data_IF_905857128332
#
_entry.id   IF_905857128332
#
_cell.length_a   1.000
_cell.length_b   1.000
_cell.length_c   1.000
_cell.angle_alpha   90.00
_cell.angle_beta   90.00
_cell.angle_gamma   90.00
#
_symmetry.space_group_name_H-M   'P 1'
#
loop_
_entity.id
_entity.type
_entity.pdbx_description
1 polymer ?
#
# COMPACT_ATOMS: atom_id res chain seq x y z
N UNK A 1 49.86 -44.15 2.11
CA UNK A 1 49.44 -42.89 3.02
C UNK A 1 49.76 -41.40 2.54
N UNK A 2 50.90 -41.15 1.79
CA UNK A 2 51.38 -39.62 0.77
C UNK A 2 49.77 -39.91 -0.13
N UNK A 3 49.14 -40.89 -1.12
CA UNK A 3 48.00 -40.44 -1.90
C UNK A 3 46.83 -39.72 -1.35
N UNK A 4 46.43 -40.15 -0.04
CA UNK A 4 45.58 -39.74 0.61
C UNK A 4 45.66 -38.38 1.34
N UNK A 5 46.73 -37.61 1.56
CA UNK A 5 46.95 -36.48 2.48
C UNK A 5 47.27 -35.88 0.86
N UNK A 6 47.15 -35.91 -0.51
CA UNK A 6 47.22 -34.91 -1.37
C UNK A 6 45.68 -34.98 -1.89
N UNK A 7 44.72 -36.01 -1.78
CA UNK A 7 43.47 -36.03 -2.17
C UNK A 7 42.17 -34.90 -1.18
N UNK A 8 43.03 -34.77 0.11
CA UNK A 8 42.48 -34.08 0.95
C UNK A 8 42.46 -32.87 1.19
N UNK A 9 43.80 -32.57 0.79
CA UNK A 9 44.40 -31.24 0.60
C UNK A 9 43.81 -30.74 -0.39
N UNK A 10 43.91 -31.09 -1.45
CA UNK A 10 43.15 -30.60 -2.36
C UNK A 10 41.76 -30.32 -2.85
N UNK A 11 40.71 -31.40 -2.21
CA UNK A 11 39.46 -31.13 -1.81
C UNK A 11 39.08 -29.72 -0.72
N UNK A 12 40.48 -29.52 0.32
CA UNK A 12 40.23 -28.63 1.27
C UNK A 12 40.46 -27.03 0.32
N UNK A 13 41.36 -27.16 -0.26
CA UNK A 13 41.69 -25.68 -1.24
C UNK A 13 41.00 -25.39 -1.97
N UNK A 14 39.88 -26.32 -2.88
CA UNK A 14 38.51 -26.57 -3.60
C UNK A 14 37.70 -25.88 -2.75
N UNK A 15 36.91 -26.36 -1.54
CA UNK A 15 35.90 -25.64 -0.95
C UNK A 15 36.69 -24.03 -0.26
N UNK A 16 37.79 -24.39 -0.40
CA UNK A 16 37.98 -22.46 0.14
C UNK A 16 37.83 -21.48 -0.57
N UNK A 17 38.20 -21.94 -2.27
CA UNK A 17 37.70 -21.63 -3.29
C UNK A 17 36.60 -20.80 -3.67
N UNK A 18 35.76 -21.66 -3.17
CA UNK A 18 34.08 -22.02 -3.16
C UNK A 18 33.19 -20.69 -2.06
N UNK A 19 33.67 -20.89 -1.20
CA UNK A 19 33.59 -19.86 -0.14
C UNK A 19 33.94 -18.19 -0.14
N UNK A 20 35.08 -18.09 -0.87
CA UNK A 20 35.36 -16.58 -1.17
C UNK A 20 35.03 -16.38 -2.78
N UNK A 21 33.83 -16.36 -3.40
CA UNK A 21 32.71 -16.04 -3.94
C UNK A 21 32.15 -14.89 -3.45
N UNK A 22 32.55 -13.71 -2.99
CA UNK A 22 31.65 -12.75 -2.17
C UNK A 22 30.68 -12.44 -3.46
N UNK A 23 29.50 -12.48 -2.98
CA UNK A 23 28.48 -11.77 -3.73
C UNK A 23 28.73 -10.33 -3.60
N UNK A 24 29.23 -9.73 -4.52
CA UNK A 24 29.35 -8.22 -4.31
C UNK A 24 27.98 -7.73 -4.25
N UNK A 25 27.51 -7.14 -3.10
CA UNK A 25 26.57 -6.42 -2.56
C UNK A 25 26.95 -5.09 -3.36
N UNK A 26 25.61 -4.34 -4.90
CA UNK A 26 25.97 -3.92 -5.19
C UNK A 26 25.74 -2.48 -4.14
N UNK A 27 26.45 -1.47 -4.06
CA UNK A 27 25.99 -0.29 -3.33
C UNK A 27 24.26 -0.27 -3.34
N UNK A 28 24.30 0.80 -2.14
CA UNK A 28 22.89 1.18 -2.00
C UNK A 28 23.10 2.49 -3.24
N UNK A 29 21.90 2.27 -4.03
CA UNK A 29 21.65 3.94 -4.66
C UNK A 29 20.32 3.71 -4.34
N UNK A 30 20.24 5.51 -4.77
CA UNK A 30 19.17 6.39 -4.21
C UNK A 30 18.47 7.17 -6.26
N UNK A 31 17.27 6.91 -6.73
CA UNK A 31 16.93 6.99 -7.24
C UNK A 31 15.31 8.10 -7.37
N UNK A 32 15.94 9.53 -8.28
CA UNK A 32 14.81 10.68 -7.99
C UNK A 32 14.61 10.94 -9.27
N UNK A 33 13.13 11.35 -9.70
CA UNK A 33 12.96 11.90 -10.44
C UNK A 33 12.35 13.30 -10.46
N UNK A 34 13.57 14.27 -11.28
CA UNK A 34 13.23 15.60 -11.64
C UNK A 34 12.24 16.45 -12.27
N UNK A 35 11.04 16.75 -12.23
CA UNK A 35 10.31 17.17 -13.76
C UNK A 35 10.24 18.75 -13.82
N UNK A 36 11.21 19.14 -14.29
CA UNK A 36 11.30 20.61 -14.82
C UNK A 36 10.39 21.25 -16.01
N UNK A 37 10.95 22.43 -16.16
CA UNK A 37 10.43 23.32 -17.36
C UNK A 37 11.90 24.30 -17.60
N UNK A 38 12.05 24.31 -18.85
CA UNK A 38 13.46 24.75 -19.70
C UNK A 38 13.42 26.70 -19.38
N UNK A 39 12.33 26.82 -19.22
CA UNK A 39 11.95 28.08 -18.87
C UNK A 39 11.68 28.83 -17.66
N UNK A 40 11.91 27.77 -16.56
CA UNK A 40 11.39 28.12 -14.74
C UNK A 40 12.44 28.76 -14.41
N UNK A 41 12.67 29.46 -14.04
CA UNK A 41 14.17 30.16 -13.21
C UNK A 41 14.05 29.04 -12.04
N UNK A 42 12.84 28.84 -10.81
CA UNK A 42 12.82 27.89 -9.67
C UNK A 42 13.55 26.51 -10.10
N UNK A 43 13.41 26.10 -11.74
CA UNK A 43 13.90 25.02 -11.88
C UNK A 43 15.74 25.31 -11.64
N UNK A 44 15.89 26.37 -12.23
CA UNK A 44 17.51 26.99 -13.02
C UNK A 44 18.25 26.56 -11.58
N UNK A 45 17.50 27.68 -10.74
CA UNK A 45 17.79 26.78 -8.85
C UNK A 45 18.30 25.97 -8.78
N UNK A 46 17.32 25.15 -9.02
CA UNK A 46 17.47 23.38 -8.44
C UNK A 46 18.32 23.04 -9.13
N UNK A 47 18.52 23.01 -10.12
CA UNK A 47 19.04 22.41 -10.92
C UNK A 47 21.12 22.75 -10.84
N UNK A 48 20.85 24.04 -10.97
CA UNK A 48 22.33 24.25 -10.91
C UNK A 48 23.51 24.83 -9.99
N UNK A 49 22.29 25.11 -8.65
CA UNK A 49 22.63 25.33 -7.64
C UNK A 49 22.53 23.74 -6.15
N UNK A 50 21.45 23.05 -6.45
CA UNK A 50 20.88 22.89 -5.62
C UNK A 50 21.40 20.96 -5.51
N UNK A 51 21.09 20.77 -7.51
CA UNK A 51 21.83 19.47 -7.18
C UNK A 51 23.45 19.44 -7.69
N UNK A 52 24.26 19.93 -8.49
CA UNK A 52 25.46 19.58 -8.18
C UNK A 52 26.20 19.17 -7.25
N UNK A 53 26.35 19.84 -6.02
CA UNK A 53 26.65 19.34 -5.02
C UNK A 53 26.00 18.17 -4.48
N UNK A 54 25.06 17.99 -4.61
CA UNK A 54 24.66 16.94 -3.86
C UNK A 54 25.13 15.77 -5.03
N UNK A 55 24.74 15.56 -6.14
CA UNK A 55 25.56 14.41 -7.07
C UNK A 55 27.44 14.39 -6.87
N UNK A 56 27.98 15.38 -6.86
CA UNK A 56 29.15 15.38 -5.95
C UNK A 56 29.91 14.59 -4.94
N UNK A 57 28.71 15.07 -3.49
CA UNK A 57 28.81 14.57 -2.43
C UNK A 57 28.10 12.74 -2.22
N UNK A 58 27.44 12.19 -2.96
CA UNK A 58 27.05 11.18 -2.90
C UNK A 58 27.54 10.23 -4.34
N UNK A 59 27.74 10.84 -5.70
CA UNK A 59 28.41 10.23 -6.56
C UNK A 59 27.07 9.04 -6.90
N UNK A 60 28.24 8.22 -7.23
CA UNK A 60 27.42 6.68 -7.56
C UNK A 60 26.39 6.26 -6.87
N UNK A 61 26.18 6.61 -5.65
CA UNK A 61 24.97 6.26 -4.61
C UNK A 61 23.55 7.20 -5.23
N UNK A 62 23.50 8.39 -5.72
CA UNK A 62 22.28 9.40 -6.07
C UNK A 62 22.60 9.43 -7.64
N UNK A 63 21.10 8.67 -8.27
CA UNK A 63 20.79 8.71 -9.84
C UNK A 63 19.40 10.19 -9.72
N UNK A 64 19.71 10.80 -10.59
CA UNK A 64 18.51 12.15 -10.68
C UNK A 64 18.35 11.84 -12.09
N UNK A 65 16.99 11.77 -12.23
CA UNK A 65 16.46 11.53 -14.02
C UNK A 65 16.14 13.20 -14.59
N UNK A 66 16.14 13.78 -15.05
CA UNK A 66 15.53 15.34 -15.39
C UNK A 66 14.73 14.62 -16.52
N UNK A 67 13.35 15.30 -16.19
CA UNK A 67 12.51 14.86 -17.21
C UNK A 67 11.61 16.67 -17.88
N UNK A 68 12.15 17.14 -18.93
CA UNK A 68 11.36 18.23 -19.60
C UNK A 68 9.83 17.97 -19.37
N UNK A 69 8.81 18.83 -18.87
CA UNK A 69 7.31 18.25 -19.10
C UNK A 69 7.21 19.77 -20.13
N UNK A 70 8.01 20.23 -20.99
CA UNK A 70 7.16 21.21 -21.95
C UNK A 70 7.31 19.63 -23.35
N UNK A 71 8.25 18.39 -23.01
CA UNK A 71 8.08 17.60 -24.07
C UNK A 71 6.91 16.74 -24.05
N UNK A 72 6.48 15.82 -25.07
CA UNK A 72 5.57 15.45 -24.65
C UNK A 72 6.08 13.78 -23.89
N UNK A 73 6.66 13.39 -23.84
CA UNK A 73 7.43 12.32 -22.75
C UNK A 73 6.63 12.98 -21.40
N UNK A 74 7.77 13.87 -21.10
CA UNK A 74 7.75 14.31 -19.86
C UNK A 74 6.62 14.83 -19.43
N UNK A 75 5.83 15.67 -20.21
CA UNK A 75 4.64 16.34 -19.62
C UNK A 75 3.34 14.78 -19.29
N UNK A 76 3.19 13.25 -20.18
CA UNK A 76 2.78 12.42 -19.77
C UNK A 76 3.77 11.99 -18.38
N UNK A 77 4.23 11.76 -18.09
CA UNK A 77 5.21 11.74 -16.71
C UNK A 77 4.44 12.70 -15.78
N UNK A 78 4.61 13.83 -15.79
CA UNK A 78 3.91 14.89 -14.89
C UNK A 78 2.65 14.75 -14.65
N UNK A 79 1.91 14.29 -15.52
CA UNK A 79 0.56 14.01 -15.56
C UNK A 79 0.31 12.59 -14.71
N UNK A 80 0.79 11.58 -15.03
CA UNK A 80 0.78 10.66 -14.51
C UNK A 80 1.60 10.73 -12.61
N UNK A 81 2.47 11.69 -12.74
CA UNK A 81 2.79 12.26 -11.30
C UNK A 81 1.44 12.78 -10.27
N UNK A 82 1.12 13.97 -11.24
CA UNK A 82 -0.30 14.41 -10.21
C UNK A 82 -1.25 13.90 -10.21
N UNK A 83 -1.59 12.83 -11.04
CA UNK A 83 -2.69 11.72 -10.84
C UNK A 83 -2.29 10.73 -9.47
N UNK A 84 -1.18 10.25 -9.43
CA UNK A 84 -0.61 9.23 -8.48
C UNK A 84 -0.25 10.17 -6.95
N UNK A 85 -0.01 11.20 -6.85
CA UNK A 85 0.90 11.62 -5.86
C UNK A 85 -0.46 12.78 -5.00
N UNK A 86 -1.10 13.19 -6.47
CA UNK A 86 -1.95 14.22 -5.92
C UNK A 86 -1.46 15.40 -4.72
N UNK A 87 -0.04 15.87 -5.19
CA UNK A 87 0.41 17.15 -4.43
C UNK A 87 -0.47 17.86 -4.33
N UNK A 88 -0.23 18.24 -2.97
CA UNK A 88 -1.09 19.77 -2.69
C UNK A 88 -0.94 21.10 -3.14
N UNK A 89 0.41 21.13 -3.70
CA UNK A 89 0.93 22.18 -4.65
C UNK A 89 1.38 21.57 -6.39
N UNK A 90 0.87 22.11 -7.32
CA UNK A 90 1.21 21.97 -8.87
C UNK A 90 2.12 22.99 -9.35
N UNK A 91 3.09 22.10 -10.09
CA UNK A 91 4.43 23.19 -10.20
C UNK A 91 5.32 22.54 -10.78
N UNK A 92 6.23 23.28 -11.75
CA UNK A 92 7.45 22.80 -11.65
C UNK A 92 8.12 23.72 -11.36
N UNK A 93 9.61 23.24 -10.58
CA UNK A 93 10.20 22.03 -10.23
C UNK A 93 9.24 21.31 -9.05
N UNK A 94 9.34 20.31 -9.90
CA UNK A 94 8.97 18.84 -8.96
C UNK A 94 9.98 17.70 -8.98
N UNK A 95 10.25 17.47 -7.72
CA UNK A 95 10.94 15.96 -7.13
C UNK A 95 10.46 14.80 -7.12
N UNK A 96 10.61 13.57 -7.55
CA UNK A 96 9.65 12.44 -6.54
C UNK A 96 10.76 11.93 -6.47
N UNK A 97 11.14 11.44 -5.35
CA UNK A 97 12.11 10.55 -4.58
C UNK A 97 11.30 9.43 -3.88
N UNK A 98 11.17 8.08 -4.19
CA UNK A 98 10.22 7.17 -3.52
C UNK A 98 8.70 7.22 -3.93
N UNK A 99 8.00 7.75 -2.45
CA UNK A 99 6.72 7.77 -2.45
C UNK A 99 6.58 9.93 -1.98
N UNK A 100 7.79 10.23 -1.63
CA UNK A 100 7.68 11.76 -1.32
C UNK A 100 8.06 12.95 -2.67
N UNK A 101 7.08 13.84 -2.59
CA UNK A 101 7.23 14.48 -3.60
C UNK A 101 7.47 16.14 -2.86
N UNK A 102 8.70 16.08 -3.88
CA UNK A 102 8.99 18.12 -3.38
C UNK A 102 8.39 18.84 -4.28
N UNK A 103 8.27 19.82 -4.11
CA UNK A 103 7.88 21.20 -5.05
C UNK A 103 8.51 22.39 -4.76
N UNK A 104 8.98 23.11 -5.82
CA UNK A 104 9.33 24.24 -6.23
C UNK A 104 11.11 24.60 -4.91
N UNK A 105 12.04 25.50 -5.38
CA UNK A 105 12.60 25.61 -4.60
C UNK A 105 13.29 25.86 -3.71
N UNK A 106 12.25 26.37 -2.51
CA UNK A 106 12.12 25.57 -1.34
C UNK A 106 12.84 24.66 -0.60
N UNK A 107 11.33 23.46 -0.95
CA UNK A 107 11.50 22.53 -0.21
C UNK A 107 12.15 21.62 -0.93
N UNK A 108 13.01 21.15 -1.88
CA UNK A 108 13.79 20.44 -2.54
C UNK A 108 14.81 21.03 -1.72
N UNK A 109 15.54 22.09 -1.96
CA UNK A 109 17.15 22.37 -1.32
C UNK A 109 16.56 21.91 0.86
N UNK A 110 15.44 22.36 0.89
CA UNK A 110 15.40 21.84 2.41
C UNK A 110 15.12 20.63 3.11
N UNK A 111 14.98 19.34 1.73
CA UNK A 111 14.23 18.28 2.11
C UNK A 111 14.92 16.90 1.59
N UNK A 112 15.67 17.36 0.57
CA UNK A 112 16.02 16.59 -0.71
C UNK A 112 17.17 15.79 0.41
N UNK A 113 18.26 16.36 0.81
CA UNK A 113 19.31 15.65 1.63
C UNK A 113 19.00 14.81 2.63
N UNK A 114 18.20 15.37 3.28
CA UNK A 114 17.85 14.41 4.53
C UNK A 114 17.42 12.85 3.67
N UNK A 115 16.59 13.14 2.93
CA UNK A 115 15.97 12.03 2.04
C UNK A 115 16.69 10.82 1.39
N UNK A 116 17.44 11.54 1.00
CA UNK A 116 18.78 10.97 0.27
C UNK A 116 19.93 9.71 1.39
N UNK A 117 19.74 10.83 2.37
CA UNK A 117 20.89 10.13 3.78
C UNK A 117 19.55 8.98 4.42
N UNK A 118 18.02 9.03 4.23
CA UNK A 118 17.51 8.27 4.95
C UNK A 118 17.15 6.97 4.01
N UNK A 119 17.07 7.09 2.54
CA UNK A 119 16.61 5.70 1.83
C UNK A 119 18.30 5.17 1.41
N UNK A 120 19.58 5.96 1.68
CA UNK A 120 20.85 5.13 1.63
C UNK A 120 21.34 4.49 2.77
N UNK A 121 20.25 4.81 3.94
CA UNK A 121 20.35 3.65 5.72
C UNK A 121 19.56 2.62 5.19
N UNK A 122 18.88 2.86 3.99
CA UNK A 122 17.62 1.22 4.10
C UNK A 122 17.99 0.47 2.50
N UNK A 123 19.35 0.67 1.86
CA UNK A 123 19.79 -0.56 1.16
C UNK A 123 19.30 0.82 -0.06
N UNK A 124 19.11 1.71 0.04
CA UNK A 124 18.42 2.57 -1.34
C UNK A 124 17.17 2.75 -1.51
N UNK A 125 16.84 3.33 -2.78
CA UNK A 125 15.87 3.33 -3.38
C UNK A 125 15.29 3.47 -4.83
N UNK A 126 14.91 2.77 -5.20
CA UNK A 126 14.70 2.55 -6.69
C UNK A 126 14.22 3.94 -7.43
N UNK A 127 14.31 3.25 -8.85
CA UNK A 127 13.27 4.55 -9.93
C UNK A 127 11.91 4.90 -8.97
N UNK A 128 11.29 6.25 -8.88
CA UNK A 128 9.89 6.44 -8.83
C UNK A 128 9.08 5.38 -9.24
N UNK A 129 7.85 5.21 -9.30
CA UNK A 129 6.80 4.00 -9.52
C UNK A 129 5.90 4.74 -10.68
N UNK A 130 6.75 5.67 -11.28
CA UNK A 130 5.92 6.46 -12.49
C UNK A 130 5.58 5.96 -13.66
N UNK A 131 5.05 5.82 -14.79
CA UNK A 131 4.98 4.62 -16.21
C UNK A 131 5.83 5.99 -17.11
N UNK A 132 6.51 5.18 -17.83
CA UNK A 132 7.07 5.09 -19.03
C UNK A 132 8.62 6.73 -18.70
N UNK A 133 9.41 6.20 -17.89
CA UNK A 133 10.10 7.23 -17.44
C UNK A 133 11.17 6.98 -18.41
N UNK A 134 11.25 8.20 -19.25
CA UNK A 134 12.60 8.15 -20.31
C UNK A 134 13.80 7.69 -19.95
N UNK A 135 14.47 7.38 -21.03
CA UNK A 135 15.58 6.41 -20.74
C UNK A 135 16.04 5.33 -19.38
N UNK A 136 14.63 5.08 -18.81
CA UNK A 136 14.94 3.98 -17.57
C UNK A 136 14.20 3.09 -18.30
N UNK A 137 14.70 1.54 -18.62
CA UNK A 137 14.05 0.24 -18.83
C UNK A 137 13.04 0.22 -18.10
N UNK A 138 11.76 -0.71 -18.66
CA UNK A 138 10.86 -0.83 -17.66
C UNK A 138 11.25 -1.80 -16.71
N UNK A 139 12.34 -2.72 -17.06
CA UNK A 139 12.82 -4.09 -16.11
C UNK A 139 13.52 -3.06 -14.57
N UNK A 140 13.97 -1.93 -14.58
CA UNK A 140 14.50 -0.78 -13.90
C UNK A 140 13.02 0.17 -12.69
N UNK A 141 12.30 -0.37 -13.28
CA UNK A 141 11.43 0.19 -12.71
C UNK A 141 10.94 -0.69 -11.81
N UNK A 142 10.47 -0.43 -10.35
CA UNK A 142 9.64 -1.21 -9.56
C UNK A 142 8.14 -1.76 -10.73
N UNK A 143 8.37 -3.38 -10.78
CA UNK A 143 7.17 -3.72 -11.06
C UNK A 143 5.88 -2.70 -10.94
N UNK A 144 5.22 -2.04 -12.09
CA UNK A 144 4.11 -1.67 -12.20
C UNK A 144 3.09 -2.81 -11.31
N UNK A 145 2.57 -2.49 -10.57
CA UNK A 145 1.71 -3.56 -9.69
C UNK A 145 0.76 -4.48 -10.69
N UNK A 146 1.39 -5.39 -11.30
CA UNK A 146 0.69 -6.85 -11.71
C UNK A 146 -0.25 -6.69 -10.82
N UNK A 147 -2.23 -6.44 -11.27
CA UNK A 147 -2.69 -6.72 -10.91
C UNK A 147 -2.89 -8.19 -10.16
N UNK A 148 -2.65 -8.33 -8.74
CA UNK A 148 -2.77 -9.77 -8.07
C UNK A 148 -4.17 -10.11 -8.17
N UNK A 149 -4.56 -11.17 -8.15
CA UNK A 149 -5.50 -11.66 -8.46
C UNK A 149 -6.15 -11.34 -7.08
N UNK A 150 -6.71 -10.44 -6.99
CA UNK A 150 -7.67 -10.28 -5.46
C UNK A 150 -8.33 -10.77 -4.69
N UNK A 151 -7.70 -12.47 -4.93
CA UNK A 151 -8.38 -13.52 -3.59
C UNK A 151 -7.60 -13.45 -2.90
N UNK A 152 -6.05 -13.32 -2.95
CA UNK A 152 -5.39 -13.08 -1.43
C UNK A 152 -4.91 -12.43 -0.94
N UNK A 153 -5.51 -10.77 -1.27
CA UNK A 153 -4.81 -9.78 -0.82
C UNK A 153 -5.73 -9.41 0.78
N UNK A 154 -5.01 -9.59 1.55
CA UNK A 154 -5.68 -9.37 2.94
C UNK A 154 -5.55 -7.76 3.57
N UNK A 155 -6.47 -6.79 3.35
CA UNK A 155 -6.15 -6.03 4.10
C UNK A 155 -6.66 -5.29 6.04
N UNK A 156 -5.35 -5.21 6.07
CA UNK A 156 -5.55 -5.37 7.43
C UNK A 156 -5.09 -3.97 7.78
N UNK A 157 -6.44 -3.57 8.98
CA UNK A 157 -7.08 -2.53 9.47
C UNK A 157 -7.02 -2.19 11.24
N UNK A 158 -6.45 -1.26 11.63
CA UNK A 158 -6.25 -1.25 13.03
C UNK A 158 -7.44 -0.05 12.95
N UNK A 159 -8.31 0.02 13.90
CA UNK A 159 -9.23 0.73 14.73
C UNK A 159 -9.59 0.58 15.92
N UNK A 160 -8.83 2.16 16.20
CA UNK A 160 -9.08 2.63 17.39
C UNK A 160 -10.34 3.49 17.76
N UNK A 161 -11.26 2.84 18.82
CA UNK A 161 -12.47 3.64 19.23
C UNK A 161 -12.94 3.40 21.10
N UNK A 162 -13.42 4.02 21.05
CA UNK A 162 -14.48 4.33 22.37
C UNK A 162 -15.72 4.06 22.64
N UNK A 163 -15.71 3.08 23.50
CA UNK A 163 -17.13 2.43 23.69
C UNK A 163 -18.50 3.32 23.71
N UNK A 164 -18.08 4.78 24.17
CA UNK A 164 -18.98 6.04 24.11
C UNK A 164 -18.90 7.53 23.24
N UNK A 165 -18.33 6.71 22.06
CA UNK A 165 -18.34 7.84 21.38
C UNK A 165 -19.23 7.46 20.24
N UNK A 166 -19.73 8.58 20.44
CA UNK A 166 -21.34 8.44 18.85
C UNK A 166 -20.29 8.01 17.90
N UNK A 167 -19.69 9.21 17.02
CA UNK A 167 -18.91 9.04 16.12
C UNK A 167 -18.62 7.68 15.57
N UNK A 168 -18.12 6.57 16.47
CA UNK A 168 -17.67 5.81 16.30
C UNK A 168 -18.62 4.61 16.08
N UNK A 169 -19.70 4.61 16.80
CA UNK A 169 -20.61 3.98 16.76
C UNK A 169 -20.95 4.11 14.88
N UNK A 170 -21.35 5.30 14.66
CA UNK A 170 -22.01 5.66 13.65
C UNK A 170 -20.59 5.15 12.27
N UNK A 171 -19.41 5.05 12.20
CA UNK A 171 -18.27 4.60 11.14
C UNK A 171 -18.59 2.93 11.14
N UNK A 172 -19.19 2.31 12.22
CA UNK A 172 -18.94 1.30 12.41
C UNK A 172 -20.46 0.53 11.70
N UNK A 173 -21.54 1.13 11.70
CA UNK A 173 -22.96 0.91 11.45
C UNK A 173 -23.05 1.22 9.68
N UNK A 174 -22.30 2.08 9.37
CA UNK A 174 -22.93 2.52 8.28
C UNK A 174 -21.02 2.77 7.12
N UNK A 175 -20.27 2.80 7.72
CA UNK A 175 -18.75 2.57 6.98
C UNK A 175 -18.11 1.20 7.07
N UNK A 176 -17.58 0.82 8.38
CA UNK A 176 -17.25 -0.67 7.95
C UNK A 176 -18.08 -1.55 8.19
N UNK A 177 -19.15 -1.75 8.26
CA UNK A 177 -20.33 -2.61 7.71
C UNK A 177 -20.39 -3.00 6.03
N UNK A 178 -20.76 -1.43 5.48
CA UNK A 178 -20.35 -1.43 4.29
C UNK A 178 -19.44 -2.69 3.36
N UNK A 179 -17.98 -2.01 4.01
CA UNK A 179 -16.54 -2.41 3.68
C UNK A 179 -16.49 -3.68 4.42
N UNK A 180 -16.88 -4.40 5.26
CA UNK A 180 -16.64 -5.66 5.24
C UNK A 180 -17.93 -6.59 4.62
N UNK A 181 -19.12 -5.83 3.99
CA UNK A 181 -19.77 -6.78 3.13
C UNK A 181 -18.98 -6.86 1.76
N UNK A 182 -18.29 -5.81 1.22
CA UNK A 182 -17.58 -5.74 -0.01
C UNK A 182 -16.51 -6.27 -0.28
N UNK A 183 -15.63 -6.38 1.11
CA UNK A 183 -14.18 -7.37 1.24
C UNK A 183 -14.52 -8.67 1.53
N UNK A 184 -15.16 -8.75 2.98
CA UNK A 184 -15.75 -10.19 3.33
C UNK A 184 -14.17 -10.20 3.86
N UNK A 185 -13.60 -11.51 3.85
CA UNK A 185 -12.32 -12.32 4.62
C UNK A 185 -10.95 -11.83 4.28
N UNK A 186 -11.36 -10.81 3.23
CA UNK A 186 -10.21 -9.52 2.59
C UNK A 186 -9.82 -8.84 3.51
N UNK A 187 -10.59 -8.04 4.47
CA UNK A 187 -10.73 -6.42 5.48
C UNK A 187 -10.76 -7.74 6.24
N UNK A 188 -9.13 -7.77 6.98
CA UNK A 188 -9.43 -7.71 8.47
C UNK A 188 -8.54 -6.37 9.46
N UNK A 189 -10.66 -6.19 10.29
CA UNK A 189 -10.35 -4.91 10.74
C UNK A 189 -9.88 -5.74 12.29
N UNK A 190 -8.86 -5.31 13.05
CA UNK A 190 -8.33 -5.76 14.54
C UNK A 190 -9.09 -3.79 15.12
N UNK A 191 -10.27 -4.16 16.00
CA UNK A 191 -10.80 -3.09 16.99
C UNK A 191 -9.95 -3.27 18.19
N UNK A 192 -9.90 -1.85 18.36
CA UNK A 192 -8.80 -1.94 19.50
C UNK A 192 -9.50 -0.60 20.46
N UNK A 193 -9.98 -0.91 21.26
CA UNK A 193 -10.65 0.12 22.67
C UNK A 193 -9.65 0.62 23.47
N UNK A 194 -9.62 2.49 23.04
CA UNK A 194 -8.43 2.99 23.34
C UNK A 194 -8.83 3.34 25.33
N UNK A 195 -9.70 2.59 26.01
CA UNK A 195 -10.54 2.83 27.43
C UNK A 195 -9.27 1.91 27.97
N UNK A 196 -9.15 0.84 27.47
CA UNK A 196 -8.41 -0.19 28.23
C UNK A 196 -6.88 0.03 27.81
N UNK A 197 -6.24 -0.40 29.08
CA UNK A 197 -4.64 -0.03 28.99
C UNK A 197 -4.23 -0.28 28.09
N UNK A 198 -4.24 -1.44 27.73
CA UNK A 198 -2.98 -1.89 26.65
C UNK A 198 -4.11 -1.33 25.28
N UNK A 199 -4.56 -1.43 24.72
CA UNK A 199 -5.38 -0.50 23.79
C UNK A 199 -4.92 0.76 23.68
N UNK A 200 -4.73 1.94 24.79
CA UNK A 200 -4.78 2.93 25.22
C UNK A 200 -2.95 2.97 25.00
N UNK A 201 -2.01 2.02 25.57
CA UNK A 201 -0.60 2.31 25.17
C UNK A 201 -0.16 1.79 23.83
N UNK A 202 -1.05 0.96 22.87
CA UNK A 202 -1.07 0.80 21.55
C UNK A 202 -1.14 2.69 20.85
N UNK A 203 -2.33 3.07 20.98
CA UNK A 203 -2.88 4.36 20.75
C UNK A 203 -1.70 5.33 21.00
N UNK A 204 -1.39 5.25 21.87
CA UNK A 204 0.01 6.47 22.33
C UNK A 204 1.26 6.28 21.76
N UNK A 205 1.49 4.96 21.39
CA UNK A 205 2.61 4.68 20.22
C UNK A 205 2.43 4.86 18.98
N UNK A 206 1.20 4.75 18.22
CA UNK A 206 0.91 4.95 17.01
C UNK A 206 0.69 6.32 16.75
N UNK A 207 0.62 7.12 17.87
CA UNK A 207 0.30 8.99 17.29
C UNK A 207 1.41 9.20 17.87
N UNK A 208 2.55 8.24 18.36
CA UNK A 208 3.79 8.70 18.84
C UNK A 208 4.77 8.68 17.17
N UNK A 209 4.15 7.38 16.50
CA UNK A 209 4.24 7.26 14.78
C UNK A 209 4.10 8.33 13.94
N UNK A 210 3.16 8.24 13.82
CA UNK A 210 2.52 8.27 12.87
C UNK A 210 1.86 10.26 12.63
N UNK A 211 2.63 10.80 14.06
CA UNK A 211 2.18 12.10 14.42
C UNK A 211 0.77 12.84 13.56
N UNK A 212 -0.02 12.30 13.77
CA UNK A 212 -1.29 13.12 13.50
C UNK A 212 -1.61 14.69 13.75
N UNK A 213 -1.98 15.12 12.75
CA UNK A 213 -2.58 16.64 13.05
C UNK A 213 -3.59 16.98 13.99
N UNK A 214 -3.95 15.71 14.37
CA UNK A 214 -5.30 15.58 15.06
C UNK A 214 -5.55 13.92 15.89
N UNK A 215 -5.40 14.66 17.50
CA UNK A 215 -5.59 13.13 17.90
C UNK A 215 -7.05 13.02 19.22
N UNK A 216 -7.63 11.64 18.63
CA UNK A 216 -8.84 10.83 19.07
C UNK A 216 -9.51 9.88 18.72
N UNK A 217 -10.81 9.68 18.62
CA UNK A 217 -11.14 8.93 17.53
C UNK A 217 -12.69 8.85 17.47
N UNK A 218 -13.36 8.50 16.35
CA UNK A 218 -12.60 7.22 15.97
C UNK A 218 -11.34 7.53 15.21
N UNK A 219 -9.97 6.26 14.99
CA UNK A 219 -9.37 6.26 14.61
C UNK A 219 -8.55 5.14 13.45
N UNK A 220 -8.10 5.02 12.38
CA UNK A 220 -7.96 3.70 11.74
C UNK A 220 -6.55 4.13 11.33
N UNK A 221 -5.83 3.06 11.50
CA UNK A 221 -4.08 2.86 10.50
C UNK A 221 -4.30 1.96 9.57
N UNK A 222 -4.08 2.26 8.29
CA UNK A 222 -3.87 1.12 7.08
C UNK A 222 -2.65 1.31 6.46
N UNK A 223 -1.82 0.56 6.58
CA UNK A 223 0.21 0.51 6.14
C UNK A 223 0.33 2.14 6.82
N UNK A 224 1.22 3.15 5.93
CA UNK A 224 1.85 4.21 6.27
C UNK A 224 0.88 5.41 6.42
N UNK A 225 -0.33 5.12 6.43
CA UNK A 225 -1.87 5.65 6.61
C UNK A 225 -2.26 6.15 7.93
N UNK A 226 -2.18 7.31 8.90
CA UNK A 226 -3.41 7.32 10.26
C UNK A 226 -4.56 8.13 9.90
N UNK A 227 -5.97 7.66 10.02
CA UNK A 227 -6.75 9.26 9.41
C UNK A 227 -7.47 8.76 10.89
N UNK A 228 -7.78 9.87 11.16
CA UNK A 228 -8.52 10.82 12.31
C UNK A 228 -9.80 11.64 12.60
N UNK A 229 -10.77 11.11 13.30
CA UNK A 229 -11.95 12.00 13.45
C UNK A 229 -13.22 11.35 12.75
N UNK A 230 -13.89 12.09 12.41
CA UNK A 230 -15.65 11.47 12.36
C UNK A 230 -16.03 12.12 10.68
N UNK A 231 -14.90 12.92 10.08
CA UNK A 231 -15.01 13.53 8.62
C UNK A 231 -14.44 12.40 8.35
N UNK A 232 -12.35 13.07 8.40
CA UNK A 232 -11.55 11.83 7.26
C UNK A 232 -11.55 10.72 7.26
N UNK A 233 -11.83 9.71 8.75
CA UNK A 233 -11.69 8.46 8.80
C UNK A 233 -13.48 7.88 7.41
N UNK A 234 -14.57 8.34 8.24
CA UNK A 234 -15.41 8.08 6.49
C UNK A 234 -15.45 8.47 5.22
N UNK A 235 -14.95 9.63 4.92
CA UNK A 235 -14.66 9.91 3.63
C UNK A 235 -13.64 9.67 3.29
N UNK A 236 -12.49 8.90 3.59
CA UNK A 236 -10.99 8.46 3.47
C UNK A 236 -10.78 7.11 2.89
N UNK A 237 -11.00 6.41 4.22
CA UNK A 237 -10.41 5.21 4.74
C UNK A 237 -11.69 3.94 3.50
N UNK A 238 -12.75 4.10 2.99
CA UNK A 238 -13.33 3.71 1.53
C UNK A 238 -12.07 3.35 0.33
N UNK A 239 -11.81 4.65 -0.06
CA UNK A 239 -10.33 4.79 -1.09
C UNK A 239 -9.50 4.13 -0.75
N UNK A 240 -8.62 4.32 0.48
CA UNK A 240 -7.32 3.27 1.15
C UNK A 240 -7.90 2.08 0.94
N UNK A 241 -9.24 1.67 1.18
CA UNK A 241 -9.18 0.30 1.62
C UNK A 241 -9.26 -0.66 -0.28
N UNK A 242 -9.76 0.09 -0.92
CA UNK A 242 -9.39 0.34 -2.52
C UNK A 242 -8.61 0.20 -2.99
N UNK A 243 -7.73 0.81 -3.09
CA UNK A 243 -5.96 0.97 -3.03
C UNK A 243 -5.41 0.02 -2.75
N UNK A 244 -5.49 -0.13 -0.88
CA UNK A 244 -4.79 -1.26 -0.62
C UNK A 244 -4.91 -2.69 -0.91
N UNK A 245 -6.75 -3.05 -1.40
CA UNK A 245 -6.72 -4.10 -2.30
C UNK A 245 -6.56 -3.89 -3.54
N UNK A 246 -6.26 -3.15 -3.95
CA UNK A 246 -5.62 -3.58 -5.52
C UNK A 246 -3.95 -3.96 -5.77
N UNK A 247 -3.66 -3.00 -4.34
CA UNK A 247 -2.27 -3.03 -4.17
C UNK A 247 -1.78 -4.47 -3.67
N UNK A 248 -2.61 -5.60 -3.57
CA UNK A 248 -2.11 -7.00 -3.23
C UNK A 248 -1.91 -7.20 -1.42
N UNK A 249 -3.14 -6.28 -1.13
CA UNK A 249 -3.64 -6.11 0.86
C UNK A 249 -2.51 -5.04 1.40
N UNK A 250 -2.62 -5.07 2.59
CA UNK A 250 -2.01 -3.90 3.59
C UNK A 250 -1.89 -4.42 4.43
N UNK A 251 -0.42 -4.42 5.07
CA UNK A 251 0.01 -5.38 6.08
C UNK A 251 0.15 -3.96 7.27
N UNK A 252 0.53 -4.85 9.04
CA UNK A 252 0.26 -4.27 9.97
C UNK A 252 1.60 -3.23 9.87
N UNK A 253 1.41 -2.24 10.38
CA UNK A 253 2.77 -1.37 10.48
C UNK A 253 4.23 -2.19 11.27
N UNK A 254 4.84 -2.10 11.26
CA UNK A 254 6.19 -2.97 11.84
C UNK A 254 6.44 -1.86 12.98
N UNK A 255 5.44 -1.86 14.53
CA UNK A 255 5.61 -1.16 15.73
C UNK A 255 5.53 -2.51 16.58
N UNK A 256 6.79 -2.53 17.74
CA UNK A 256 6.81 -3.81 18.96
C UNK A 256 5.88 -3.58 19.57
N UNK A 257 5.15 -2.15 19.93
CA UNK A 257 3.90 -1.77 20.84
C UNK A 257 2.65 -2.82 20.45
N UNK A 258 2.66 -3.39 18.80
CA UNK A 258 1.67 -3.98 18.43
C UNK A 258 1.73 -5.31 18.73
N UNK A 259 3.43 -6.13 18.34
CA UNK A 259 3.51 -7.08 19.22
C UNK A 259 3.35 -7.49 20.02
N UNK A 260 3.39 -6.67 21.11
CA UNK A 260 3.04 -6.55 22.54
C UNK A 260 1.93 -6.73 22.99
N UNK A 261 1.18 -5.83 21.95
CA UNK A 261 -0.24 -5.63 22.75
C UNK A 261 -0.97 -7.38 21.98
N UNK A 262 -0.92 -8.02 20.79
CA UNK A 262 -1.15 -9.26 20.29
C UNK A 262 -0.55 -9.88 21.53
N UNK A 263 0.46 -10.21 21.94
CA UNK A 263 0.93 -11.03 23.14
C UNK A 263 0.33 -11.02 24.48
N UNK A 264 -0.02 -9.86 24.85
CA UNK A 264 -1.11 -9.80 26.30
C UNK A 264 -2.25 -9.84 26.35
N UNK A 265 -3.08 -9.60 24.95
CA UNK A 265 -4.61 -9.40 24.49
C UNK A 265 -4.72 -10.80 24.32
N UNK A 266 -5.59 -11.55 24.90
CA UNK A 266 -6.81 -13.17 24.18
C UNK A 266 -6.50 -12.26 22.88
N UNK A 267 -6.20 -12.77 21.80
CA UNK A 267 -6.96 -12.38 20.45
C UNK A 267 -8.28 -12.18 20.19
N UNK A 268 -8.73 -11.00 19.73
CA UNK A 268 -10.51 -10.69 19.66
C UNK A 268 -10.34 -11.58 18.31
N UNK A 269 -10.73 -12.61 18.23
CA UNK A 269 -10.67 -12.78 16.48
C UNK A 269 -11.29 -11.99 15.68
N UNK A 270 -10.68 -12.09 14.67
CA UNK A 270 -11.15 -11.37 13.32
C UNK A 270 -12.81 -11.36 13.45
N UNK A 271 -13.33 -10.27 13.88
CA UNK A 271 -15.04 -9.85 13.75
C UNK A 271 -15.97 -9.40 12.47
N UNK A 272 -15.04 -10.45 11.50
CA UNK A 272 -16.34 -11.22 10.59
C UNK A 272 -17.06 -11.79 10.93
N UNK A 273 -18.42 -11.60 11.27
CA UNK A 273 -19.59 -12.70 10.97
C UNK A 273 -19.23 -13.88 10.28
N UNK A 274 -19.07 -15.19 11.17
CA UNK A 274 -18.40 -16.56 10.25
C UNK A 274 -19.36 -16.42 8.44
N UNK A 275 -18.42 -16.41 7.67
CA UNK A 275 -18.65 -16.15 6.45
C UNK A 275 -20.37 -17.00 5.92
N UNK A 276 -21.41 -16.19 6.03
CA UNK A 276 -22.09 -17.12 5.85
C UNK A 276 -22.06 -18.31 4.73
N UNK A 277 -22.13 -19.69 4.83
CA UNK A 277 -21.48 -20.46 3.64
C UNK A 277 -22.54 -20.14 2.64
N UNK A 278 -21.83 -19.11 1.38
CA UNK A 278 -22.03 -18.88 0.04
C UNK A 278 -23.66 -20.50 -0.22
N UNK A 279 -24.75 -19.54 0.41
CA UNK A 279 -26.02 -21.37 -0.20
C UNK A 279 -25.19 -21.37 -1.91
N UNK A 280 -24.97 -22.70 -2.06
CA UNK A 280 -24.69 -22.98 -2.54
C UNK A 280 -26.14 -23.05 -3.81
N UNK A 281 -26.07 -22.41 -4.35
CA UNK A 281 -27.38 -22.26 -6.04
C UNK A 281 -27.65 -24.29 -6.21
N UNK A 282 -27.74 -25.01 -5.29
CA UNK A 282 -28.44 -26.34 -5.08
C UNK A 282 -29.51 -26.18 -6.34
N UNK A 283 -29.36 -26.91 -7.30
CA UNK A 283 -30.60 -26.74 -7.92
C UNK A 283 -31.45 -27.75 -7.35
N UNK A 284 -32.30 -27.48 -6.39
CA UNK A 284 -33.19 -27.81 -5.62
C UNK A 284 -34.41 -28.16 -7.10
N UNK A 285 -35.13 -29.69 -6.85
CA UNK A 285 -35.73 -30.15 -7.37
C UNK A 285 -36.88 -29.57 -7.86
N UNK A 286 -37.64 -28.96 -6.57
CA UNK A 286 -38.79 -28.03 -6.52
C UNK A 286 -39.28 -27.19 -7.62
N UNK A 287 -38.44 -26.83 -8.29
CA UNK A 287 -38.33 -25.87 -9.58
C UNK A 287 -39.35 -26.68 -10.26
N UNK A 288 -39.46 -27.86 -10.38
CA UNK A 288 -39.94 -28.87 -11.73
C UNK A 288 -41.42 -28.89 -11.01
N UNK A 289 -42.35 -29.02 -9.43
CA UNK A 289 -42.88 -28.79 -9.23
C UNK A 289 -44.00 -28.11 -9.17
N UNK A 290 -43.61 -27.01 -8.83
CA UNK A 290 -44.30 -25.76 -9.30
C UNK A 290 -44.86 -25.91 -10.53
N UNK A 291 -44.31 -26.00 -11.74
CA UNK A 291 -44.59 -25.93 -13.13
C UNK A 291 -45.89 -27.07 -13.44
N UNK A 292 -45.31 -28.43 -12.64
CA UNK A 292 -46.36 -29.39 -13.07
C UNK A 292 -47.94 -29.04 -12.60
N UNK A 293 -47.85 -28.66 -11.40
CA UNK A 293 -49.21 -28.04 -11.03
C UNK A 293 -49.82 -26.90 -11.33
N UNK A 294 -48.85 -26.12 -11.98
CA UNK A 294 -49.78 -24.76 -12.96
C UNK A 294 -50.22 -25.13 -13.94
N UNK A 295 -49.61 -26.85 -15.01
CA UNK A 295 -49.83 -27.00 -16.14
C UNK A 295 -51.21 -27.67 -15.72
N UNK A 296 -51.13 -28.66 -14.14
CA UNK A 296 -52.52 -29.33 -14.31
C UNK A 296 -53.50 -28.57 -13.70
N UNK A 297 -53.81 -27.78 -13.27
CA UNK A 297 -54.27 -26.20 -13.17
C UNK A 297 -55.21 -26.01 -14.55
N UNK A 298 -54.08 -25.70 -15.14
CA UNK A 298 -54.45 -25.20 -17.10
C UNK A 298 -55.45 -26.05 -17.98
N UNK A 299 -55.04 -27.34 -17.38
CA UNK A 299 -55.71 -28.33 -18.40
C UNK A 299 -56.82 -29.00 -17.74
N UNK A 300 -57.23 -28.73 -16.25
CA UNK A 300 -58.62 -28.65 -16.21
C UNK A 300 -59.00 -27.70 -15.86
N UNK A 301 -58.93 -26.46 -16.62
CA UNK A 301 -59.55 -24.74 -16.73
C UNK A 301 -59.97 -25.26 -18.22
N UNK A 302 -59.01 -25.77 -18.73
CA UNK A 302 -59.26 -25.74 -20.68
C UNK A 302 -60.53 -26.87 -20.87
N UNK A 303 -61.03 -28.34 -19.89
CA UNK A 303 -61.54 -29.27 -19.94
C UNK A 303 -62.87 -29.00 -19.39
N UNK A 304 -62.55 -27.62 -18.30
CA UNK A 304 -64.09 -27.11 -17.50
C UNK A 304 -64.84 -26.45 -18.64
N UNK A 305 -63.67 -25.39 -19.31
CA UNK A 305 -64.60 -24.78 -20.54
C UNK A 305 -65.10 -25.43 -22.00
N UNK A 306 -64.58 -26.56 -22.22
CA UNK A 306 -65.36 -27.48 -23.18
C UNK A 306 -66.69 -27.79 -22.56
N UNK A 307 -67.08 -28.45 -21.76
CA UNK A 307 -68.22 -29.22 -21.12
C UNK A 307 -69.26 -28.34 -20.62
N UNK A 308 -69.14 -26.98 -20.93
CA UNK A 308 -70.38 -25.42 -20.60
C UNK A 308 -70.56 -24.84 -21.87
#
# INVERSE_FOLDING_TARGET
MSRYLFRSSLLVVLLLTFLAGGVKAQSPVVHAVLLYSPTCAHCHKVMEEVLPPLRERYGAQLEILEVNVQEPEGSAVYQATLEKFKPAVRGVPMLVIGEDVLVGSVQIPERLPELIEYYLQRDGIGWPALPKLPGVPESALPPTPTPVPASDAIVNLLYFQSPSCSGCRQFENEVLTQLRSTYADRLQVTTISTTDAAGRKLYEAVVAYYKPSLEGVPAVVLGETMLVGNRDVPEKLPGLVDEAAAAGGALLPDLPALEEYFATTPTPSPTNPPAQPRAALTNTPWAMLGIAALALVAIALVIFRIRH
#
